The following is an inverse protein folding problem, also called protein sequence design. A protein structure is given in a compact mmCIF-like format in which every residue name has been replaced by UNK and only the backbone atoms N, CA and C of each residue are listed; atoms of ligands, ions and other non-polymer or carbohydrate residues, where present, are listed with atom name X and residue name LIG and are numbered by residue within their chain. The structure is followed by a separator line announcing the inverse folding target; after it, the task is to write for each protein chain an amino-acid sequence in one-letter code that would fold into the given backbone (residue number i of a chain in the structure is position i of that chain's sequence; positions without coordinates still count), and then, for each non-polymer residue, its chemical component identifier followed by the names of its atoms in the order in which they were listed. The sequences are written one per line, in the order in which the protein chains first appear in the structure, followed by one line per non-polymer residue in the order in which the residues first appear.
data_IF_668603282488
#
_entry.id   IF_668603282488
#
_cell.length_a   1.000
_cell.length_b   1.000
_cell.length_c   1.000
_cell.angle_alpha   90.00
_cell.angle_beta   90.00
_cell.angle_gamma   90.00
#
_symmetry.space_group_name_H-M   'P 1'
#
loop_
_entity.id
_entity.type
_entity.pdbx_description
1 polymer ?
#
# COMPACT_ATOMS: atom_id res chain seq x y z
N UNK A 1 -15.32 14.77 11.56
CA UNK A 1 -15.51 13.30 11.52
C UNK A 1 -14.70 12.75 10.14
N UNK A 2 -13.63 12.34 10.73
CA UNK A 2 -12.56 12.20 9.72
C UNK A 2 -12.53 10.00 9.98
N UNK A 3 -12.58 9.79 9.08
CA UNK A 3 -12.15 8.29 9.42
C UNK A 3 -12.43 7.23 7.93
N UNK A 4 -11.51 7.74 6.81
CA UNK A 4 -11.25 7.59 5.88
C UNK A 4 -9.16 7.54 5.13
N UNK A 5 -8.81 7.76 6.52
CA UNK A 5 -7.27 8.19 6.33
C UNK A 5 -6.37 6.63 6.24
N UNK A 6 -6.93 5.05 6.38
CA UNK A 6 -6.81 4.38 5.92
C UNK A 6 -5.69 3.91 4.99
N UNK A 7 -4.86 3.21 5.14
CA UNK A 7 -3.65 3.05 3.76
C UNK A 7 -4.24 1.87 3.05
N UNK A 8 -4.36 1.70 1.97
CA UNK A 8 -4.65 -0.11 1.33
C UNK A 8 -3.48 -0.63 0.86
N UNK A 9 -2.52 -1.45 0.91
CA UNK A 9 -1.68 -2.23 0.68
C UNK A 9 -2.01 -3.81 -0.19
N UNK A 10 -1.56 -3.67 -1.47
CA UNK A 10 -1.74 -4.75 -1.59
C UNK A 10 -0.44 -5.26 -2.36
N UNK A 11 -0.24 -6.70 -2.23
CA UNK A 11 0.92 -7.26 -1.74
C UNK A 11 0.36 -9.16 -2.03
N UNK A 12 2.13 -9.86 -1.56
CA UNK A 12 1.84 -10.88 -1.76
C UNK A 12 2.91 -11.24 -0.51
N UNK A 13 2.49 -12.50 0.36
CA UNK A 13 3.59 -12.88 1.01
C UNK A 13 4.92 -13.28 0.91
N UNK A 14 4.78 -13.97 -0.11
CA UNK A 14 5.94 -14.02 -0.87
C UNK A 14 7.20 -13.24 -1.21
N UNK A 15 6.36 -11.64 -1.61
CA UNK A 15 7.20 -10.59 -2.49
C UNK A 15 8.21 -10.19 -1.06
N UNK A 16 9.54 -10.38 -1.13
CA UNK A 16 10.25 -9.26 -0.36
C UNK A 16 10.45 -8.11 0.06
N UNK A 17 9.96 -7.10 -1.02
CA UNK A 17 9.44 -5.92 -1.23
C UNK A 17 8.06 -5.34 -0.48
N UNK A 18 7.33 -6.36 -0.76
CA UNK A 18 5.96 -6.07 0.09
C UNK A 18 6.24 -6.46 1.75
N UNK A 19 7.28 -7.39 2.12
CA UNK A 19 7.51 -7.37 3.73
C UNK A 19 8.28 -5.82 4.41
N UNK A 20 9.46 -5.47 3.35
CA UNK A 20 10.00 -4.58 3.82
C UNK A 20 8.50 -2.99 3.91
N UNK A 21 7.67 -3.12 2.65
CA UNK A 21 6.81 -2.07 2.99
C UNK A 21 6.11 -1.51 3.96
N UNK A 22 5.35 -3.33 3.79
CA UNK A 22 4.49 -3.21 5.22
C UNK A 22 5.37 -2.99 6.99
N UNK A 23 6.40 -3.67 6.87
CA UNK A 23 7.35 -3.03 8.40
C UNK A 23 7.45 -1.93 8.73
N UNK A 24 7.87 -1.41 7.44
CA UNK A 24 7.84 -0.01 8.01
C UNK A 24 6.84 1.46 7.90
N UNK A 25 5.51 0.58 7.39
CA UNK A 25 4.06 1.13 7.70
C UNK A 25 3.94 0.90 9.38
N UNK A 26 4.40 -0.13 9.52
CA UNK A 26 4.32 -0.85 10.96
C UNK A 26 4.73 0.10 12.21
N UNK A 27 6.46 0.20 11.36
CA UNK A 27 7.35 1.04 12.38
C UNK A 27 6.79 2.57 12.78
N UNK A 28 6.24 2.80 11.56
CA UNK A 28 5.38 4.31 11.54
C UNK A 28 4.44 4.32 12.70
N UNK A 29 3.49 3.42 12.71
CA UNK A 29 2.76 3.05 13.35
C UNK A 29 1.17 3.42 13.12
N UNK A 30 1.36 3.19 11.89
CA UNK A 30 0.58 3.75 10.87
C UNK A 30 -0.86 2.13 10.36
N UNK A 31 -2.14 2.91 10.43
CA UNK A 31 -3.37 1.99 10.14
C UNK A 31 -3.34 1.55 8.56
N UNK A 32 -2.96 0.72 7.97
CA UNK A 32 -3.01 0.17 7.24
C UNK A 32 -3.59 -1.47 6.70
N UNK A 33 -4.51 -1.43 5.57
CA UNK A 33 -5.01 -3.20 5.18
C UNK A 33 -4.38 -3.35 4.64
N UNK A 34 -3.27 -4.19 4.80
CA UNK A 34 -2.59 -5.31 3.84
C UNK A 34 -3.95 -6.36 3.17
N UNK A 35 -3.81 -6.51 2.05
CA UNK A 35 -4.74 -7.55 1.05
C UNK A 35 -3.71 -8.43 0.23
N UNK A 36 -3.89 -9.57 0.36
CA UNK A 36 -3.19 -10.44 -0.19
C UNK A 36 -3.46 -10.99 -1.06
N UNK A 37 -2.45 -10.93 -2.26
CA UNK A 37 -3.39 -11.17 -3.89
C UNK A 37 -2.95 -12.04 -4.24
N UNK A 38 -2.09 -13.25 -3.60
CA UNK A 38 -2.27 -14.94 -3.86
C UNK A 38 -3.52 -15.45 -3.19
N UNK A 39 -3.82 -15.10 -1.97
CA UNK A 39 -4.82 -15.39 -1.21
C UNK A 39 -6.12 -15.50 -1.58
N UNK A 40 -6.59 -14.19 -2.23
CA UNK A 40 -7.80 -13.21 -3.60
C UNK A 40 -7.08 -12.91 -4.26
N UNK A 41 -7.78 -13.44 -5.30
CA UNK A 41 -7.53 -13.73 -6.89
C UNK A 41 -8.24 -12.36 -6.96
N UNK A 42 -9.27 -11.82 -7.20
CA UNK A 42 -10.32 -11.12 -6.56
C UNK A 42 -9.66 -9.17 -6.74
N UNK A 43 -8.41 -9.65 -5.77
CA UNK A 43 -7.62 -8.41 -5.31
C UNK A 43 -6.67 -8.36 -6.30
N UNK A 44 -6.33 -9.31 -6.73
CA UNK A 44 -4.91 -9.07 -7.80
C UNK A 44 -5.48 -8.13 -9.21
N UNK A 45 -6.84 -8.79 -9.61
CA UNK A 45 -7.30 -7.77 -10.46
C UNK A 45 -7.78 -6.35 -10.36
N UNK A 46 -7.76 -6.36 -9.24
CA UNK A 46 -8.29 -5.09 -8.61
C UNK A 46 -7.38 -3.81 -8.18
N UNK A 47 -5.88 -4.70 -7.79
CA UNK A 47 -4.70 -3.68 -8.10
C UNK A 47 -3.98 -3.55 -9.35
N UNK A 48 -4.46 -4.40 -10.10
CA UNK A 48 -4.46 -4.07 -11.81
C UNK A 48 -5.16 -3.23 -12.22
N UNK A 49 -6.51 -3.15 -11.90
CA UNK A 49 -7.27 -1.80 -12.56
C UNK A 49 -6.43 -0.77 -11.96
N UNK A 50 -6.44 -0.78 -10.73
CA UNK A 50 -5.71 0.43 -9.56
C UNK A 50 -4.66 1.17 -10.72
N UNK A 51 -3.55 0.08 -10.26
CA UNK A 51 -2.62 0.48 -10.64
C UNK A 51 -2.04 0.41 -11.97
N UNK A 52 -2.82 0.35 -13.37
CA UNK A 52 -2.72 0.13 -14.75
C UNK A 52 -1.95 -1.26 -15.08
N UNK A 53 -1.14 -1.58 -13.76
CA UNK A 53 0.58 -2.33 -14.34
C UNK A 53 0.26 -3.59 -13.58
N UNK A 54 0.82 -4.60 -13.62
CA UNK A 54 1.33 -5.70 -13.21
C UNK A 54 2.04 -6.30 -11.69
N UNK A 55 2.62 -5.07 -11.28
CA UNK A 55 3.43 -4.85 -10.53
C UNK A 55 3.65 -4.34 -8.96
N UNK A 56 3.87 -5.26 -8.19
CA UNK A 56 3.57 -5.31 -6.70
C UNK A 56 4.76 -5.12 -5.41
N UNK A 57 4.78 -4.42 -4.66
CA UNK A 57 3.37 -3.66 -3.97
C UNK A 57 2.45 -2.48 -4.56
N UNK A 58 1.63 -2.58 -4.73
CA UNK A 58 0.74 -1.04 -4.38
C UNK A 58 0.47 -0.80 -3.42
N UNK A 59 0.46 0.12 -3.07
CA UNK A 59 0.24 1.04 -1.83
C UNK A 59 -0.60 2.36 -2.48
N UNK A 60 -1.93 2.47 -1.94
CA UNK A 60 -3.02 2.94 -2.26
C UNK A 60 -3.44 3.94 -1.34
N UNK A 61 -3.62 5.49 -1.04
CA UNK A 61 -3.59 6.42 -0.30
C UNK A 61 -5.02 6.65 -0.10
N UNK A 62 -4.82 7.07 1.15
CA UNK A 62 -6.87 7.91 1.31
C UNK A 62 -7.19 9.02 0.51
N UNK A 63 -6.53 9.62 -0.28
CA UNK A 63 -6.78 10.64 -1.14
C UNK A 63 -6.49 10.51 -2.69
N UNK A 64 -7.53 8.62 -3.02
CA UNK A 64 -7.07 7.70 -3.96
C UNK A 64 -5.73 8.15 -5.27
N UNK A 65 -4.78 8.42 -4.41
CA UNK A 65 -3.42 7.96 -4.88
C UNK A 65 -3.33 6.50 -4.99
N UNK A 66 -1.55 6.03 -5.54
CA UNK A 66 -1.56 4.73 -5.32
C UNK A 66 -0.05 5.01 -6.17
N UNK A 67 0.66 4.25 -5.37
CA UNK A 67 2.01 3.88 -5.92
C UNK A 67 2.16 1.86 -5.91
N UNK A 68 2.94 2.00 -6.96
CA UNK A 68 3.39 0.97 -7.24
C UNK A 68 5.15 0.34 -7.53
N UNK A 69 5.60 -0.48 -6.58
CA UNK A 69 6.43 -1.12 -6.37
C UNK A 69 7.45 0.46 -5.44
N UNK A 70 6.46 1.08 -4.83
CA UNK A 70 7.12 2.39 -4.25
C UNK A 70 8.80 2.01 -2.53
N UNK A 71 9.60 2.69 -3.25
CA UNK A 71 10.43 2.44 -2.22
C UNK A 71 10.16 3.40 -1.13
N UNK A 72 11.31 2.77 0.73
CA UNK A 72 10.56 3.41 1.78
C UNK A 72 10.04 4.85 1.87
N UNK A 73 11.31 5.57 1.29
CA UNK A 73 11.25 6.95 1.08
C UNK A 73 9.99 8.00 0.46
N UNK A 74 9.33 7.24 -0.44
CA UNK A 74 8.68 7.55 -1.44
C UNK A 74 6.62 7.39 -0.50
N UNK A 75 7.32 6.46 -0.03
CA UNK A 75 6.08 5.99 1.15
C UNK A 75 6.04 7.04 2.12
N UNK A 76 7.13 7.48 3.02
CA UNK A 76 7.35 8.04 3.85
C UNK A 76 6.77 9.60 3.57
N UNK A 77 7.03 9.77 2.31
CA UNK A 77 6.71 11.30 1.55
C UNK A 77 5.53 11.60 1.12
N UNK A 78 4.83 10.57 0.84
CA UNK A 78 3.54 11.07 1.08
C UNK A 78 2.84 10.94 2.07
N UNK A 79 3.13 9.89 2.71
CA UNK A 79 2.53 9.82 4.62
C UNK A 79 2.88 11.38 5.24
N UNK A 80 3.85 11.77 4.98
CA UNK A 80 4.11 13.16 5.44
C UNK A 80 3.13 14.19 4.80
N UNK A 81 3.31 14.08 3.24
CA UNK A 81 2.17 15.24 2.56
C UNK A 81 0.80 15.15 3.02
N UNK A 82 0.10 13.89 3.13
CA UNK A 82 -1.24 13.60 3.98
C UNK A 82 -1.13 13.71 5.24
N UNK A 83 -0.32 14.46 5.96
CA UNK A 83 0.12 14.89 7.38
C UNK A 83 -0.24 13.56 8.51
N UNK A 84 0.06 12.27 7.96
CA UNK A 84 -0.35 10.67 8.70
C UNK A 84 0.83 10.57 9.32
N UNK A 85 2.34 11.33 9.31
CA UNK A 85 3.46 11.24 10.30
C UNK A 85 4.27 12.64 10.20
#
# INVERSE_FOLDING_TARGET
MPASDTITMFGAEWCGDCRRTKKQLDELGIEYTYIDLVADPAAADVAKEISGRMNIPVVVYPDASHHVEPSNADVETKLRELALI
#
